data_IF_693023583059
#
_entry.id   IF_693023583059
#
_cell.length_a   1.000
_cell.length_b   1.000
_cell.length_c   1.000
_cell.angle_alpha   90.00
_cell.angle_beta   90.00
_cell.angle_gamma   90.00
#
_symmetry.space_group_name_H-M   'P 1'
#
loop_
_entity.id
_entity.type
_entity.pdbx_description
1 polymer ?
#
# COMPACT_ATOMS: atom_id res chain seq x y z
N UNK A 1 20.12 0.91 -8.14
CA UNK A 1 19.50 1.78 -6.65
C UNK A 1 20.67 1.07 -5.45
N UNK A 2 21.32 1.70 -4.60
CA UNK A 2 21.87 1.65 -3.63
C UNK A 2 21.48 0.47 -2.68
N UNK A 3 20.48 0.55 -2.70
CA UNK A 3 19.45 -0.76 -1.59
C UNK A 3 19.76 -2.10 -2.73
N UNK A 4 19.28 -2.39 -3.42
CA UNK A 4 19.81 -3.73 -4.15
C UNK A 4 21.18 -3.73 -4.33
N UNK A 5 22.18 -2.76 -4.52
CA UNK A 5 23.77 -3.06 -4.53
C UNK A 5 23.99 -3.82 -3.30
N UNK A 6 23.68 -2.87 -2.35
CA UNK A 6 23.32 -3.76 -1.14
C UNK A 6 23.26 -5.11 -0.37
N UNK A 7 22.09 -5.61 -0.43
CA UNK A 7 20.99 -6.26 -0.34
C UNK A 7 20.60 -7.18 -1.14
N UNK A 8 20.96 -7.11 -2.48
CA UNK A 8 20.69 -8.10 -3.31
C UNK A 8 20.87 -9.42 -3.49
N UNK A 9 21.76 -9.45 -2.90
CA UNK A 9 22.26 -11.23 -2.30
C UNK A 9 22.29 -11.46 -1.13
N UNK A 10 21.65 -11.00 -0.31
CA UNK A 10 21.42 -11.15 0.90
C UNK A 10 20.01 -12.20 1.55
N UNK A 11 20.24 -13.29 1.61
CA UNK A 11 18.78 -14.11 1.53
C UNK A 11 18.51 -13.62 2.54
N UNK A 12 18.11 -12.90 3.80
CA UNK A 12 17.42 -12.29 4.35
C UNK A 12 16.32 -11.02 3.98
N UNK A 13 16.82 -10.54 3.16
CA UNK A 13 16.53 -9.19 1.91
C UNK A 13 15.66 -9.85 1.01
N UNK A 14 15.41 -10.76 0.83
CA UNK A 14 14.95 -11.74 -0.37
C UNK A 14 14.33 -12.35 -0.34
N UNK A 15 13.19 -12.75 1.13
CA UNK A 15 12.13 -13.06 1.22
C UNK A 15 12.61 -14.21 2.25
N UNK A 16 13.86 -14.87 2.72
CA UNK A 16 14.39 -15.40 3.60
C UNK A 16 14.25 -15.18 4.51
N UNK A 17 13.63 -14.78 5.99
CA UNK A 17 13.87 -14.06 7.48
C UNK A 17 14.93 -14.53 8.20
N UNK A 18 15.79 -14.47 9.31
CA UNK A 18 16.26 -15.19 9.94
C UNK A 18 15.35 -16.04 11.20
N UNK A 19 15.84 -16.77 11.55
CA UNK A 19 15.09 -18.12 12.13
C UNK A 19 14.46 -17.67 13.37
N UNK A 20 14.72 -16.59 13.85
CA UNK A 20 13.97 -15.67 15.37
C UNK A 20 12.77 -15.46 14.47
N UNK A 21 12.30 -14.73 13.52
CA UNK A 21 11.33 -13.93 12.53
C UNK A 21 10.44 -15.84 12.52
N UNK A 22 11.11 -16.74 11.90
CA UNK A 22 10.27 -17.90 12.03
C UNK A 22 9.95 -18.60 12.47
N UNK A 23 10.21 -18.39 13.82
CA UNK A 23 10.15 -19.17 15.23
C UNK A 23 8.63 -17.97 15.98
N UNK A 24 9.15 -17.07 15.81
CA UNK A 24 8.32 -15.81 16.36
C UNK A 24 6.65 -16.10 15.68
N UNK A 25 6.63 -16.68 13.91
CA UNK A 25 5.63 -16.28 13.32
C UNK A 25 5.46 -17.58 12.46
N UNK A 26 5.43 -19.12 13.25
CA UNK A 26 5.57 -20.46 12.57
C UNK A 26 4.39 -20.39 10.86
N UNK A 27 3.21 -19.52 11.43
CA UNK A 27 2.23 -19.58 10.51
C UNK A 27 2.79 -18.51 8.81
N UNK A 28 3.44 -18.14 9.16
CA UNK A 28 3.69 -17.12 7.76
C UNK A 28 4.93 -17.50 7.36
N UNK A 29 5.90 -18.79 7.48
CA UNK A 29 6.97 -18.71 6.95
C UNK A 29 7.03 -18.95 5.90
N UNK A 30 5.88 -19.45 4.69
CA UNK A 30 5.80 -19.78 3.24
C UNK A 30 5.77 -18.26 2.86
N UNK A 31 5.24 -17.49 3.73
CA UNK A 31 4.84 -15.62 2.36
C UNK A 31 5.86 -14.96 2.64
N UNK A 32 7.30 -15.24 2.35
CA UNK A 32 8.26 -15.19 1.73
C UNK A 32 7.98 -13.66 1.21
N UNK A 33 7.04 -12.92 0.61
CA UNK A 33 6.93 -11.58 0.15
C UNK A 33 6.96 -10.67 1.54
N UNK A 34 6.34 -11.09 2.38
CA UNK A 34 6.55 -10.37 3.98
C UNK A 34 8.20 -10.05 4.42
N UNK A 35 8.98 -10.67 3.40
CA UNK A 35 10.35 -10.25 4.45
C UNK A 35 11.12 -10.01 2.71
N UNK A 36 10.38 -9.96 1.83
CA UNK A 36 11.01 -9.18 0.46
C UNK A 36 11.54 -8.06 0.19
N UNK A 37 12.19 -7.33 1.28
CA UNK A 37 12.56 -6.45 0.91
C UNK A 37 13.02 -5.43 -0.48
N UNK A 38 14.00 -6.25 -0.85
CA UNK A 38 14.53 -6.23 -2.05
C UNK A 38 13.28 -6.12 -3.07
N UNK A 39 12.52 -7.07 -3.56
CA UNK A 39 11.28 -6.51 -4.60
C UNK A 39 10.42 -5.07 -4.00
N UNK A 40 10.45 -5.04 -3.04
CA UNK A 40 9.43 -3.56 -2.23
C UNK A 40 10.20 -2.25 -2.62
N UNK A 41 11.58 -2.40 -2.04
CA UNK A 41 12.51 -1.41 -2.40
C UNK A 41 12.73 -0.70 -3.61
N UNK A 42 12.34 -1.25 -4.88
CA UNK A 42 12.22 -0.98 -5.84
C UNK A 42 11.05 0.17 -6.12
N UNK A 43 9.91 -0.24 -5.58
CA UNK A 43 8.59 0.74 -5.48
C UNK A 43 8.78 2.09 -4.41
N UNK A 44 9.59 1.38 -3.53
CA UNK A 44 9.91 2.93 -2.33
C UNK A 44 10.58 4.02 -2.73
N UNK A 45 12.03 3.60 -3.15
CA UNK A 45 12.56 4.12 -3.94
C UNK A 45 12.26 4.90 -5.53
N UNK A 46 11.59 4.23 -6.42
CA UNK A 46 10.60 5.13 -7.25
C UNK A 46 9.53 6.30 -7.09
N UNK A 47 8.99 6.20 -5.81
CA UNK A 47 8.13 6.95 -4.73
C UNK A 47 9.25 8.10 -4.39
N UNK A 48 10.87 8.16 -3.40
CA UNK A 48 11.49 8.77 -3.27
C UNK A 48 11.74 10.11 -4.16
N UNK A 49 12.24 9.22 -5.19
CA UNK A 49 12.88 9.70 -6.38
C UNK A 49 11.89 10.89 -7.13
N UNK A 50 10.28 10.51 -7.25
CA UNK A 50 9.63 11.10 -7.86
C UNK A 50 9.21 12.32 -6.75
N UNK A 51 9.06 11.92 -5.65
CA UNK A 51 8.85 13.06 -4.84
C UNK A 51 10.30 14.04 -4.38
N UNK A 52 11.19 14.02 -5.02
CA UNK A 52 12.54 14.79 -5.07
C UNK A 52 12.65 16.10 -6.50
N UNK A 53 11.61 15.07 -7.32
CA UNK A 53 11.64 16.18 -8.85
C UNK A 53 10.00 16.77 -8.59
N UNK A 54 9.28 16.35 -8.26
CA UNK A 54 8.01 17.07 -8.42
C UNK A 54 7.18 17.76 -7.00
N UNK A 55 6.48 18.75 -7.27
CA UNK A 55 5.72 19.45 -6.25
C UNK A 55 4.34 18.91 -6.22
N UNK A 56 3.63 19.59 -4.86
CA UNK A 56 2.33 19.17 -4.76
C UNK A 56 2.18 17.93 -4.73
N UNK A 57 1.44 17.06 -5.43
CA UNK A 57 0.91 15.99 -5.30
C UNK A 57 1.84 14.99 -5.93
N UNK A 58 2.11 13.71 -5.32
CA UNK A 58 2.58 12.37 -5.86
C UNK A 58 1.89 11.63 -5.32
N UNK A 59 1.40 10.55 -6.90
CA UNK A 59 0.70 9.78 -6.27
C UNK A 59 1.13 8.70 -7.23
N UNK A 60 1.70 7.93 -5.92
CA UNK A 60 1.40 5.84 -6.19
C UNK A 60 0.24 4.92 -7.02
N UNK A 61 0.45 4.59 -7.97
CA UNK A 61 -0.58 4.04 -8.34
C UNK A 61 0.35 2.38 -8.91
N UNK A 62 -0.08 0.90 -8.27
CA UNK A 62 0.66 -0.33 -8.73
C UNK A 62 0.11 -0.53 -10.03
N UNK A 63 1.47 -1.21 -10.55
CA UNK A 63 1.36 -1.55 -12.30
C UNK A 63 0.21 -2.11 -13.13
N UNK A 64 -0.19 -3.29 -11.49
CA UNK A 64 -1.16 -4.40 -11.69
C UNK A 64 -2.92 -3.51 -11.28
N UNK A 65 -2.56 -2.41 -11.64
CA UNK A 65 -3.93 -1.52 -11.47
C UNK A 65 -4.78 -1.02 -13.10
N UNK A 66 -5.96 -1.80 -13.62
CA UNK A 66 -6.25 -1.33 -14.77
C UNK A 66 -7.68 -0.11 -14.50
N UNK A 67 -7.49 0.23 -15.31
CA UNK A 67 -8.14 1.63 -15.30
C UNK A 67 -9.82 1.47 -16.47
N UNK A 68 -10.87 1.21 -15.67
CA UNK A 68 -12.21 0.73 -16.39
C UNK A 68 -13.38 1.28 -16.82
N UNK A 69 -12.79 2.91 -16.01
CA UNK A 69 -14.08 3.61 -16.41
C UNK A 69 -13.12 5.36 -16.73
N UNK A 70 -13.71 6.31 -17.87
CA UNK A 70 -13.35 7.20 -17.86
C UNK A 70 -12.58 7.74 -16.27
N UNK A 71 -12.09 8.54 -15.93
CA UNK A 71 -11.51 9.63 -14.78
C UNK A 71 -11.30 10.73 -15.30
N UNK A 72 -12.33 11.89 -14.88
CA UNK A 72 -11.51 12.89 -14.99
C UNK A 72 -11.06 13.36 -14.22
N UNK A 73 -10.11 14.51 -14.87
CA UNK A 73 -9.05 15.83 -13.87
C UNK A 73 -9.53 15.99 -12.72
N UNK A 74 -10.82 16.91 -12.66
CA UNK A 74 -11.46 16.65 -11.60
C UNK A 74 -12.60 15.89 -10.32
N UNK A 75 -12.17 14.34 -10.62
CA UNK A 75 -12.81 13.04 -9.95
C UNK A 75 -11.71 13.31 -9.77
N UNK A 76 -10.30 12.63 -10.32
CA UNK A 76 -8.98 12.34 -9.67
C UNK A 76 -8.42 13.81 -8.62
N UNK A 77 -8.63 14.66 -8.98
CA UNK A 77 -8.11 15.90 -7.85
C UNK A 77 -9.03 15.66 -6.59
N UNK A 78 -10.52 15.50 -6.93
CA UNK A 78 -11.26 15.45 -5.27
C UNK A 78 -10.60 13.81 -4.62
N UNK A 79 -9.62 13.32 -5.10
CA UNK A 79 -9.31 12.21 -3.71
C UNK A 79 -8.07 12.23 -3.49
N UNK A 80 -7.45 13.73 -3.30
CA UNK A 80 -6.61 14.26 -3.00
C UNK A 80 -6.46 15.79 -2.10
N UNK A 81 -7.42 15.15 -1.23
CA UNK A 81 -7.92 16.39 -0.40
C UNK A 81 -6.99 17.79 0.17
N UNK A 82 -7.22 18.72 -0.01
CA UNK A 82 -5.31 19.70 0.41
C UNK A 82 -5.22 19.82 2.07
N UNK A 83 -6.35 19.37 2.44
CA UNK A 83 -6.00 19.37 4.39
C UNK A 83 -5.73 18.30 4.56
N UNK A 84 -6.01 16.99 3.52
CA UNK A 84 -4.61 16.00 3.89
C UNK A 84 -3.11 16.05 3.46
N UNK A 85 -2.27 16.08 4.24
CA UNK A 85 -0.88 15.45 4.23
C UNK A 85 -0.21 14.32 3.12
N UNK A 86 -1.62 13.04 3.61
CA UNK A 86 -1.59 11.93 2.63
C UNK A 86 -2.67 11.07 2.39
N UNK A 87 -3.06 10.62 1.72
CA UNK A 87 -3.96 9.64 1.18
C UNK A 87 -4.22 8.33 0.79
N UNK A 88 -4.92 7.49 1.49
CA UNK A 88 -4.08 6.40 1.18
C UNK A 88 -5.39 4.81 0.80
N UNK A 89 -5.14 3.87 0.97
CA UNK A 89 -6.34 2.81 0.99
C UNK A 89 -5.84 2.13 2.25
N UNK A 90 -6.76 2.02 3.20
CA UNK A 90 -7.00 1.51 4.65
C UNK A 90 -7.55 -0.09 4.71
N UNK A 91 -7.86 -0.69 5.50
CA UNK A 91 -8.81 -1.76 5.59
C UNK A 91 -10.47 -1.96 6.14
N UNK A 92 -10.55 -0.55 6.07
CA UNK A 92 -11.73 -0.15 6.51
C UNK A 92 -11.76 -0.60 8.49
N UNK A 93 -13.26 -0.92 8.79
CA UNK A 93 -13.49 -0.93 10.18
C UNK A 93 -13.39 -3.01 10.42
N UNK A 94 -12.67 -3.08 11.59
CA UNK A 94 -12.88 -4.23 11.86
C UNK A 94 -11.52 -5.02 11.35
N UNK A 95 -10.69 -4.22 10.54
CA UNK A 95 -9.12 -5.26 10.50
C UNK A 95 -8.05 -4.08 10.93
N UNK A 96 -6.71 -4.77 11.55
CA UNK A 96 -5.40 -4.38 11.72
C UNK A 96 -4.69 -4.59 10.93
N UNK A 97 -4.90 -4.72 10.52
CA UNK A 97 -3.97 -5.11 8.76
C UNK A 97 -3.48 -3.79 8.03
N UNK A 98 -2.21 -3.70 7.44
CA UNK A 98 -1.95 -2.64 6.90
C UNK A 98 -2.27 -2.62 5.96
N UNK A 99 -1.88 -0.77 5.71
CA UNK A 99 -2.94 -0.07 4.16
C UNK A 99 -2.25 -0.98 3.03
N UNK A 100 -3.37 -0.90 2.20
CA UNK A 100 -3.09 -1.23 0.87
C UNK A 100 -2.25 -0.63 0.03
N UNK A 101 -1.04 -0.43 -0.30
CA UNK A 101 -0.06 0.36 -0.64
C UNK A 101 0.02 0.18 -1.92
N UNK A 102 -1.30 -0.29 -2.67
CA UNK A 102 -1.81 -0.23 -4.30
C UNK A 102 -2.23 0.98 -5.19
N UNK A 103 -2.09 2.12 -4.22
CA UNK A 103 -2.85 3.57 -4.36
C UNK A 103 -2.55 4.19 -3.35
N UNK A 104 -1.94 5.12 -3.29
CA UNK A 104 -1.79 6.34 -2.03
C UNK A 104 -1.26 7.66 -2.68
N UNK A 105 -1.59 8.70 -2.41
CA UNK A 105 -1.10 10.31 -2.39
C UNK A 105 0.10 10.59 -1.58
N UNK A 106 0.48 11.56 -1.48
CA UNK A 106 2.05 12.26 -1.06
C UNK A 106 1.97 13.66 -1.10
N UNK A 107 1.10 14.44 -0.06
CA UNK A 107 1.24 16.25 -0.33
C UNK A 107 2.49 16.81 -0.13
N UNK A 108 3.37 16.95 -1.16
CA UNK A 108 4.51 17.51 -1.04
C UNK A 108 4.63 19.09 -0.14
N UNK A 109 2.94 19.69 -0.26
CA UNK A 109 3.48 20.86 0.53
C UNK A 109 2.80 21.09 1.75
N UNK A 110 2.64 20.07 2.51
CA UNK A 110 2.70 19.87 3.80
C UNK A 110 3.85 19.59 4.67
N UNK A 111 4.33 19.85 5.68
CA UNK A 111 5.69 19.45 6.62
C UNK A 111 5.26 18.37 6.92
N UNK A 112 4.10 17.95 7.39
CA UNK A 112 4.19 16.78 7.87
C UNK A 112 4.52 14.84 7.04
N UNK A 113 3.91 15.63 5.39
CA UNK A 113 4.34 14.49 4.79
C UNK A 113 5.65 14.30 4.44
N UNK A 114 6.76 15.59 4.62
CA UNK A 114 7.77 15.84 4.22
C UNK A 114 8.81 14.71 5.61
N UNK A 115 8.30 15.02 6.76
CA UNK A 115 8.85 14.29 7.87
C UNK A 115 8.39 12.72 7.57
N UNK A 116 7.50 12.24 7.06
CA UNK A 116 7.10 11.12 6.69
C UNK A 116 7.69 10.42 6.21
N UNK A 117 7.96 11.17 4.58
CA UNK A 117 8.84 10.47 3.62
C UNK A 117 10.50 10.38 4.03
N UNK A 118 10.90 11.35 4.61
CA UNK A 118 12.21 11.09 5.06
C UNK A 118 12.25 10.06 6.47
N UNK A 119 11.24 9.82 7.16
CA UNK A 119 11.43 8.76 7.51
C UNK A 119 11.02 7.11 6.87
N UNK A 120 10.66 7.24 6.14
CA UNK A 120 10.39 6.18 5.30
C UNK A 120 11.50 5.76 4.05
N UNK A 121 11.86 6.82 4.24
CA UNK A 121 13.49 6.57 3.27
C UNK A 121 14.50 6.09 4.20
N UNK A 122 14.85 6.95 5.32
CA UNK A 122 15.41 6.84 6.80
C UNK A 122 14.80 5.08 6.60
N UNK A 123 14.33 4.50 6.99
CA UNK A 123 14.10 2.95 7.22
C UNK A 123 15.29 2.09 6.17
N UNK A 124 14.89 2.95 5.14
CA UNK A 124 15.34 1.43 4.12
C UNK A 124 17.02 2.12 4.05
N UNK A 125 16.92 2.83 3.96
CA UNK A 125 18.71 3.67 4.27
C UNK A 125 19.73 3.13 4.98
N UNK A 126 19.31 2.97 6.42
CA UNK A 126 19.30 2.45 7.31
C UNK A 126 19.26 1.23 7.68
N UNK A 127 18.72 -0.06 6.65
CA UNK A 127 17.88 -1.45 6.66
C UNK A 127 18.32 -1.97 8.34
N UNK A 128 19.48 -1.71 8.60
CA UNK A 128 19.78 -2.62 10.16
C UNK A 128 19.12 -1.94 11.20
N UNK A 129 18.86 -0.56 10.98
CA UNK A 129 17.96 -0.62 12.49
C UNK A 129 16.93 0.41 11.98
N UNK A 130 16.59 -0.20 10.75
CA UNK A 130 15.70 0.36 10.34
C UNK A 130 14.14 -0.90 10.00
N UNK A 131 14.42 -1.45 8.53
CA UNK A 131 12.81 -1.79 7.97
C UNK A 131 13.31 -3.65 8.84
N UNK A 132 14.74 -3.95 8.91
CA UNK A 132 15.04 -4.74 9.76
C UNK A 132 14.84 -5.07 10.63
N UNK A 133 14.32 -4.08 11.78
CA UNK A 133 14.03 -4.26 13.23
C UNK A 133 12.47 -4.49 13.26
N UNK A 134 11.87 -4.40 12.12
CA UNK A 134 10.39 -4.67 11.66
C UNK A 134 9.78 -6.33 11.87
N UNK A 135 9.04 -6.67 12.60
CA UNK A 135 8.40 -7.94 11.94
C UNK A 135 8.15 -8.50 10.56
N UNK A 136 7.94 -7.32 9.67
CA UNK A 136 7.72 -7.85 7.93
C UNK A 136 8.58 -6.53 7.80
N UNK A 137 8.90 -7.06 6.22
CA UNK A 137 10.00 -5.52 5.06
C UNK A 137 8.92 -5.39 3.97
N UNK A 138 7.59 -5.82 3.46
CA UNK A 138 7.12 -5.10 2.77
C UNK A 138 6.70 -3.60 2.70
N UNK A 139 6.84 -2.79 1.94
CA UNK A 139 6.22 -1.83 1.92
C UNK A 139 5.24 -1.15 2.48
N UNK A 140 3.68 -1.35 2.52
CA UNK A 140 2.52 -1.48 3.54
C UNK A 140 2.65 -1.73 4.71
N UNK A 141 3.56 -2.89 5.00
CA UNK A 141 4.11 -2.38 6.98
C UNK A 141 4.91 -1.34 7.09
N UNK A 142 6.01 -1.30 6.39
CA UNK A 142 6.66 -0.31 6.67
C UNK A 142 5.99 0.98 7.01
N UNK A 143 5.03 1.65 5.92
CA UNK A 143 4.48 2.39 5.80
C UNK A 143 3.15 2.61 6.70
N UNK A 144 2.91 1.27 6.82
CA UNK A 144 1.48 1.54 8.21
C UNK A 144 2.04 2.07 9.29
N UNK A 145 3.40 1.14 9.68
CA UNK A 145 4.10 1.58 11.01
C UNK A 145 4.37 2.88 11.37
N UNK A 146 5.26 3.51 10.33
CA UNK A 146 5.17 4.60 9.93
C UNK A 146 4.27 5.83 10.38
N UNK A 147 3.43 5.35 9.35
CA UNK A 147 2.09 6.33 9.64
C UNK A 147 1.10 6.19 10.63
N UNK A 148 0.80 4.57 11.84
CA UNK A 148 0.31 4.54 12.97
C UNK A 148 1.38 5.82 13.78
N UNK A 149 2.35 6.09 13.87
CA UNK A 149 3.21 6.71 14.66
C UNK A 149 2.99 8.17 14.19
N UNK A 150 3.48 8.97 13.41
CA UNK A 150 2.50 10.00 13.07
C UNK A 150 0.98 10.57 13.18
N UNK A 151 0.02 9.61 13.13
CA UNK A 151 -1.28 9.56 12.81
C UNK A 151 -1.56 10.08 14.53
N UNK A 152 -1.33 9.77 15.20
CA UNK A 152 -1.71 9.86 17.09
C UNK A 152 -1.23 11.53 16.95
N UNK A 153 -0.22 12.60 16.46
CA UNK A 153 0.60 13.77 16.42
C UNK A 153 -0.98 14.28 16.02
N UNK A 154 -0.49 13.91 14.95
CA UNK A 154 -1.80 14.73 13.99
C UNK A 154 -2.75 14.46 12.87
N UNK A 155 -4.10 14.32 13.11
CA UNK A 155 -4.95 13.49 12.56
C UNK A 155 -5.46 14.50 11.18
N UNK A 156 -4.35 14.33 10.05
CA UNK A 156 -4.42 14.99 8.34
C UNK A 156 -4.60 14.25 7.80
N UNK A 157 -5.02 12.72 7.59
CA UNK A 157 -4.88 11.88 6.99
C UNK A 157 -6.29 11.09 6.28
N UNK A 158 -6.34 10.84 5.04
CA UNK A 158 -7.40 10.67 4.15
C UNK A 158 -7.24 8.97 3.67
N UNK A 159 -7.92 8.47 4.71
CA UNK A 159 -8.18 7.31 4.51
C UNK A 159 -9.21 6.96 3.87
N UNK A 160 -9.51 6.10 2.26
CA UNK A 160 -10.36 6.11 1.18
C UNK A 160 -11.46 5.21 1.77
N UNK A 161 -10.65 4.08 3.10
CA UNK A 161 -11.58 2.92 3.34
C UNK A 161 -12.37 3.52 5.25
N UNK A 162 -12.07 4.44 5.36
CA UNK A 162 -12.29 5.16 6.50
C UNK A 162 -14.47 4.92 6.56
N UNK A 163 -14.68 4.43 7.51
CA UNK A 163 -15.94 3.82 7.77
C UNK A 163 -16.45 2.79 6.70
N UNK A 164 -15.97 1.94 5.65
CA UNK A 164 -16.24 1.05 5.16
C UNK A 164 -15.81 -0.34 5.65
N UNK A 165 -17.04 -1.25 6.09
CA UNK A 165 -16.35 -2.44 6.39
C UNK A 165 -16.25 -3.48 5.24
N UNK A 166 -14.81 -4.28 5.63
CA UNK A 166 -14.23 -4.85 4.59
C UNK A 166 -13.63 -6.21 5.32
N UNK A 167 -14.48 -7.39 4.15
CA UNK A 167 -13.92 -8.26 5.25
C UNK A 167 -12.91 -9.07 4.86
N UNK A 168 -12.12 -9.76 5.91
CA UNK A 168 -10.73 -10.07 6.13
C UNK A 168 -11.06 -11.47 5.79
N UNK A 169 -9.80 -12.33 5.43
CA UNK A 169 -9.74 -13.69 5.72
C UNK A 169 -10.50 -14.47 7.44
N UNK A 170 -9.75 -13.80 8.27
CA UNK A 170 -10.40 -14.28 9.09
C UNK A 170 -11.90 -14.30 9.72
N UNK A 171 -12.78 -13.23 9.00
CA UNK A 171 -14.38 -13.21 8.66
C UNK A 171 -14.70 -13.33 7.66
N UNK A 172 -14.22 -14.50 7.38
CA UNK A 172 -15.49 -15.56 5.53
C UNK A 172 -15.09 -14.79 4.46
N UNK A 173 -13.96 -13.42 4.24
CA UNK A 173 -14.00 -12.81 3.31
C UNK A 173 -12.71 -12.60 2.51
N UNK A 174 -12.25 -12.54 1.27
CA UNK A 174 -10.95 -12.12 1.00
C UNK A 174 -11.61 -10.76 0.11
N UNK A 175 -12.04 -9.85 1.12
CA UNK A 175 -12.33 -8.43 0.09
C UNK A 175 -11.21 -7.49 -0.31
N UNK A 176 -11.34 -7.16 -1.50
CA UNK A 176 -10.39 -6.53 -1.45
C UNK A 176 -10.46 -5.03 -1.29
N UNK A 177 -9.71 -4.16 -0.59
CA UNK A 177 -9.73 -2.80 -0.27
C UNK A 177 -10.29 -1.42 -0.83
N UNK A 178 -8.92 -1.53 -2.00
CA UNK A 178 -9.40 -0.30 -3.18
C UNK A 178 -10.53 -0.61 -3.48
N UNK A 179 -11.13 -1.69 -4.11
CA UNK A 179 -12.32 -1.81 -5.06
C UNK A 179 -13.67 -1.59 -4.28
N UNK A 180 -13.25 -1.61 -3.58
CA UNK A 180 -14.57 -1.23 -1.97
C UNK A 180 -14.79 0.03 -1.81
N UNK A 181 -13.00 1.08 -2.39
CA UNK A 181 -13.62 2.30 -1.31
C UNK A 181 -14.42 3.26 -2.84
N UNK A 182 -14.49 4.70 -2.52
CA UNK A 182 -14.84 5.03 -4.38
C UNK A 182 -13.85 4.80 -5.57
N UNK A 183 -12.45 4.91 -4.94
CA UNK A 183 -11.79 4.13 -6.58
C UNK A 183 -12.09 3.23 -7.32
N UNK A 184 -12.74 2.19 -6.15
CA UNK A 184 -13.65 1.39 -7.41
C UNK A 184 -14.23 1.47 -8.64
N UNK A 185 -14.83 2.86 -8.61
CA UNK A 185 -15.65 3.50 -9.38
C UNK A 185 -14.95 3.69 -11.00
N UNK A 186 -13.49 3.69 -10.64
CA UNK A 186 -12.61 3.85 -11.75
C UNK A 186 -11.22 2.93 -12.14
N UNK A 187 -11.28 2.21 -10.98
CA UNK A 187 -9.79 1.51 -11.11
C UNK A 187 -10.66 -0.05 -10.75
N UNK A 188 -9.58 -1.34 -10.90
CA UNK A 188 -9.03 -2.49 -10.70
C UNK A 188 -8.06 -2.64 -10.29
N UNK A 189 -7.34 -3.33 -9.47
CA UNK A 189 -6.68 -3.84 -8.80
C UNK A 189 -6.34 -5.19 -8.48
N UNK A 190 -5.89 -5.36 -9.98
CA UNK A 190 -5.77 -6.97 -10.30
C UNK A 190 -4.60 -7.72 -9.18
N UNK A 191 -4.71 -8.63 -8.16
CA UNK A 191 -4.11 -9.07 -6.97
C UNK A 191 -4.23 -11.02 -7.82
N UNK A 192 -2.41 -11.16 -6.83
CA UNK A 192 -2.16 -12.27 -7.08
C UNK A 192 -2.44 -12.93 -8.65
N UNK A 193 -2.67 -14.63 -8.31
CA UNK A 193 -2.58 -14.98 -9.49
C UNK A 193 -3.74 -14.96 -10.76
N UNK A 194 -4.39 -13.88 -10.20
CA UNK A 194 -5.39 -13.22 -11.00
C UNK A 194 -4.62 -12.00 -12.49
N UNK A 195 -3.68 -11.50 -11.72
CA UNK A 195 -2.79 -10.52 -12.90
C UNK A 195 -2.50 -11.25 -13.81
N UNK A 196 -1.44 -12.81 -13.76
CA UNK A 196 -1.21 -13.62 -14.31
C UNK A 196 -2.22 -14.33 -15.48
N UNK A 197 -3.51 -13.92 -15.20
CA UNK A 197 -4.59 -14.93 -16.09
C UNK A 197 -5.44 -13.43 -16.52
N UNK A 198 -4.88 -12.40 -16.73
CA UNK A 198 -5.34 -11.28 -17.05
C UNK A 198 -6.77 -11.19 -16.30
N UNK A 199 -7.32 -11.49 -15.70
CA UNK A 199 -8.27 -11.40 -14.88
C UNK A 199 -8.64 -10.42 -13.59
N UNK A 200 -9.63 -9.64 -14.28
CA UNK A 200 -10.17 -8.58 -13.17
C UNK A 200 -10.61 -8.87 -11.46
N UNK A 201 -10.89 -8.50 -10.49
CA UNK A 201 -11.60 -8.72 -9.55
C UNK A 201 -12.99 -9.18 -9.87
N UNK A 202 -13.30 -10.07 -8.85
CA UNK A 202 -14.33 -11.09 -9.01
C UNK A 202 -15.71 -10.45 -8.43
N UNK A 203 -16.86 -10.88 -8.44
CA UNK A 203 -17.87 -10.59 -7.53
C UNK A 203 -18.44 -10.90 -6.11
N UNK A 204 -17.44 -12.00 -5.73
CA UNK A 204 -16.92 -12.00 -4.47
C UNK A 204 -15.40 -11.16 -3.30
N UNK A 205 -15.09 -10.61 -4.41
CA UNK A 205 -14.69 -9.63 -3.73
C UNK A 205 -14.93 -8.50 -3.67
N UNK A 206 -16.13 -7.92 -3.99
CA UNK A 206 -17.31 -6.95 -3.85
C UNK A 206 -18.07 -7.28 -2.37
N UNK A 207 -17.78 -5.97 -1.43
CA UNK A 207 -18.45 -5.73 -0.41
C UNK A 207 -19.98 -5.88 -0.67
N UNK A 208 -20.06 -4.03 -1.18
CA UNK A 208 -21.75 -3.87 -1.79
C UNK A 208 -21.67 -4.47 -2.90
N UNK A 209 -22.85 -4.07 -3.82
CA UNK A 209 -23.40 -3.90 -5.10
C UNK A 209 -22.74 -2.37 -5.49
N UNK A 210 -22.10 -2.76 -6.65
CA UNK A 210 -21.45 -2.04 -7.58
C UNK A 210 -22.33 -1.33 -8.88
N UNK A 211 -22.76 0.10 -9.44
CA UNK A 211 -23.44 0.69 -10.15
C UNK A 211 -22.65 0.32 -11.49
N UNK A 212 -21.59 0.29 -11.40
CA UNK A 212 -20.97 0.50 -12.54
C UNK A 212 -20.98 -0.68 -13.20
N UNK A 213 -20.67 -0.37 -14.77
CA UNK A 213 -20.61 -1.34 -15.60
C UNK A 213 -19.66 -2.52 -15.76
N UNK A 214 -18.93 -1.91 -15.56
CA UNK A 214 -17.21 -2.65 -15.51
C UNK A 214 -17.83 -3.32 -14.58
N UNK A 215 -18.15 -3.42 -12.99
CA UNK A 215 -18.52 -4.80 -12.39
C UNK A 215 -19.69 -5.83 -12.18
N UNK A 216 -20.78 -5.03 -13.63
CA UNK A 216 -21.62 -6.16 -13.72
C UNK A 216 -21.39 -7.30 -14.57
N UNK A 217 -20.04 -7.46 -14.94
CA UNK A 217 -19.25 -7.95 -16.07
C UNK A 217 -18.83 -9.25 -15.76
N UNK A 218 -17.93 -8.41 -14.01
CA UNK A 218 -16.59 -9.48 -13.38
C UNK A 218 -17.12 -10.69 -12.76
#
# INVERSE_FOLDING_TARGET
VAFKNKWGAVPKANGIPPQEIIDARPRDHHKKFKWDAVRFANKTYAVFDACQKYKDWVVWVDADTYVHSPWSREDFERQLPNESWCTFVGRGTGSQTWPECGFYGMNLNDAKCLEFLAEFERMYEEAEDGIFTLGEWHDSYVFGKILNQMRFEKPTVFDYSAGIYIKTAKTGGGGHPLINTELGRWIDHMKGGRKQKKKSSIQKDLMNQRQEAYWNEV
#
